data_IF_860599758883
#
_entry.id   IF_860599758883
#
_cell.length_a   1.000
_cell.length_b   1.000
_cell.length_c   1.000
_cell.angle_alpha   90.00
_cell.angle_beta   90.00
_cell.angle_gamma   90.00
#
_symmetry.space_group_name_H-M   'P 1'
#
loop_
_entity.id
_entity.type
_entity.pdbx_description
1 polymer ?
#
# COMPACT_ATOMS: atom_id res chain seq x y z
N UNK A 1 -11.26 3.50 -17.88
CA UNK A 1 -12.55 3.19 -17.34
C UNK A 1 -11.54 3.35 -15.37
N UNK A 2 -13.36 3.67 -14.56
CA UNK A 2 -12.84 3.64 -13.02
C UNK A 2 -12.80 2.63 -12.63
N UNK A 3 -11.94 2.09 -11.66
CA UNK A 3 -12.01 0.83 -10.37
C UNK A 3 -11.62 1.20 -9.42
N UNK A 4 -12.01 0.25 -8.91
CA UNK A 4 -11.54 0.70 -6.80
C UNK A 4 -11.50 -0.64 -6.34
N UNK A 5 -10.91 -1.35 -6.03
CA UNK A 5 -10.27 -2.54 -4.96
C UNK A 5 -9.67 -2.34 -3.50
N UNK A 6 -9.89 -3.20 -3.09
CA UNK A 6 -9.03 -3.49 -2.08
C UNK A 6 -8.95 -4.81 -1.17
N UNK A 7 -7.56 -5.22 -0.67
CA UNK A 7 -7.55 -6.59 0.11
C UNK A 7 -6.71 -6.28 1.35
N UNK A 8 -6.74 -7.17 1.99
CA UNK A 8 -6.13 -7.76 3.09
C UNK A 8 -5.72 -8.65 3.40
N UNK A 9 -4.55 -9.21 4.20
CA UNK A 9 -4.04 -10.64 4.51
C UNK A 9 -3.92 -10.29 5.97
N UNK A 10 -4.43 -11.08 6.73
CA UNK A 10 -4.04 -10.81 8.17
C UNK A 10 -4.14 -12.59 8.56
N UNK A 11 -2.74 -13.09 8.85
CA UNK A 11 -2.07 -14.40 9.55
C UNK A 11 -1.92 -14.36 10.90
N UNK A 12 -2.62 -14.14 11.66
CA UNK A 12 -2.05 -14.04 13.05
C UNK A 12 -1.33 -15.09 13.45
N UNK A 13 -0.83 -16.04 13.25
CA UNK A 13 -0.33 -17.32 13.65
C UNK A 13 1.38 -17.18 13.15
N UNK A 14 1.51 -16.36 11.75
CA UNK A 14 2.82 -15.57 11.29
C UNK A 14 3.02 -14.33 11.65
N UNK A 15 2.11 -13.43 11.89
CA UNK A 15 2.35 -12.14 12.35
C UNK A 15 1.96 -11.69 10.80
N UNK A 16 1.93 -12.47 9.97
CA UNK A 16 1.83 -11.42 8.38
C UNK A 16 0.60 -10.75 8.67
N UNK A 17 0.68 -9.45 8.10
CA UNK A 17 0.36 -8.40 7.91
C UNK A 17 0.35 -7.78 6.57
N UNK A 18 -0.76 -7.72 5.38
CA UNK A 18 -0.25 -7.23 3.97
C UNK A 18 -1.68 -6.41 4.06
N UNK A 19 -1.60 -5.59 2.80
CA UNK A 19 -2.62 -4.99 2.31
C UNK A 19 -2.49 -4.31 1.20
N UNK A 20 -3.53 -3.86 0.67
CA UNK A 20 -3.56 -3.14 -0.64
C UNK A 20 -4.61 -2.91 -1.20
N UNK A 21 -5.18 -1.23 -1.19
CA UNK A 21 -6.05 -0.29 -1.93
C UNK A 21 -5.65 0.69 -2.92
N UNK A 22 -6.45 0.86 -3.98
CA UNK A 22 -6.65 1.14 -5.10
C UNK A 22 -7.72 1.86 -5.55
N UNK A 23 -7.69 3.48 -5.59
CA UNK A 23 -8.79 3.97 -6.34
C UNK A 23 -8.56 4.41 -7.85
N UNK A 24 -8.88 4.35 -8.54
CA UNK A 24 -8.89 5.03 -10.04
C UNK A 24 -10.06 5.59 -10.60
N UNK A 25 -9.85 7.29 -11.54
CA UNK A 25 -11.11 7.59 -12.10
C UNK A 25 -11.05 7.76 -13.24
N UNK A 26 -9.89 6.88 -13.58
CA UNK A 26 -9.92 6.84 -15.04
C UNK A 26 -8.91 7.52 -15.64
N UNK A 27 -8.37 8.55 -15.33
CA UNK A 27 -7.31 9.59 -15.48
C UNK A 27 -6.28 9.64 -14.38
N UNK A 28 -6.39 9.57 -13.06
CA UNK A 28 -5.75 9.47 -11.78
C UNK A 28 -5.53 7.82 -11.04
N UNK A 29 -4.71 6.96 -10.81
CA UNK A 29 -4.42 5.89 -10.16
C UNK A 29 -3.85 6.80 -8.64
N UNK A 30 -4.51 6.29 -7.84
CA UNK A 30 -3.86 5.85 -6.13
C UNK A 30 -4.37 5.57 -5.64
N UNK A 31 -3.17 4.76 -4.78
CA UNK A 31 -3.63 3.47 -3.98
C UNK A 31 -2.19 3.76 -2.73
N UNK A 32 -2.08 2.57 -1.88
CA UNK A 32 -1.33 2.24 -0.81
C UNK A 32 -1.40 0.53 -0.79
N UNK A 33 -0.15 -0.07 -0.59
CA UNK A 33 0.48 -1.29 -0.31
C UNK A 33 1.06 -1.21 1.26
N UNK A 34 0.85 -2.23 2.02
CA UNK A 34 1.74 -2.04 2.88
C UNK A 34 2.18 -3.76 3.45
N UNK A 35 3.56 -3.97 3.41
CA UNK A 35 4.31 -5.11 3.85
C UNK A 35 4.81 -5.08 5.00
N UNK A 36 5.16 -6.27 5.91
CA UNK A 36 5.73 -6.86 7.07
C UNK A 36 6.61 -6.83 6.79
N UNK A 37 7.92 -6.12 7.01
CA UNK A 37 9.45 -6.88 7.08
C UNK A 37 9.69 -8.05 8.27
N UNK A 38 10.87 -8.53 7.83
CA UNK A 38 11.61 -9.44 8.35
C UNK A 38 12.25 -8.82 9.55
N UNK A 39 12.62 -7.33 9.86
CA UNK A 39 13.06 -6.82 10.61
C UNK A 39 11.94 -5.83 11.95
N UNK A 40 10.52 -6.16 11.59
CA UNK A 40 9.42 -5.59 12.29
C UNK A 40 8.91 -4.27 11.79
N UNK A 41 9.70 -3.74 10.70
CA UNK A 41 9.31 -2.45 10.44
C UNK A 41 8.03 -2.64 9.36
N UNK A 42 7.06 -2.09 9.41
CA UNK A 42 5.70 -2.07 8.33
C UNK A 42 6.33 -1.10 7.35
N UNK A 43 6.73 -1.46 6.17
CA UNK A 43 6.73 -0.83 4.87
C UNK A 43 5.43 -0.15 4.28
N UNK A 44 5.48 1.33 4.32
CA UNK A 44 4.20 1.61 3.67
C UNK A 44 4.74 2.39 2.27
N UNK A 45 3.69 2.28 0.87
CA UNK A 45 4.01 2.77 -0.07
C UNK A 45 2.94 3.22 -0.71
N UNK A 46 2.64 4.64 -1.03
CA UNK A 46 1.91 5.26 -1.39
C UNK A 46 2.21 5.85 -2.93
N UNK A 47 1.56 5.53 -3.93
CA UNK A 47 1.17 5.51 -5.48
C UNK A 47 0.17 6.97 -5.72
N UNK A 48 0.76 7.37 -6.90
CA UNK A 48 0.12 8.30 -7.99
C UNK A 48 0.39 7.79 -9.11
N UNK A 49 -0.63 7.51 -10.32
CA UNK A 49 -0.36 7.44 -11.87
C UNK A 49 -1.34 8.27 -12.74
N UNK A 50 -0.69 8.91 -13.31
CA UNK A 50 -1.38 9.82 -14.14
C UNK A 50 -0.57 9.88 -15.73
N UNK A 51 -1.30 10.38 -16.78
CA UNK A 51 -0.59 10.84 -17.86
C UNK A 51 0.44 11.71 -18.09
N UNK A 52 0.13 12.95 -16.75
CA UNK A 52 0.63 13.61 -17.06
C UNK A 52 1.75 13.83 -16.47
N UNK A 53 2.47 12.45 -15.25
CA UNK A 53 3.07 12.85 -14.18
C UNK A 53 4.06 10.97 -13.74
N UNK A 54 2.95 10.36 -15.17
CA UNK A 54 3.72 8.83 -14.95
C UNK A 54 3.62 8.16 -13.71
N UNK A 55 4.10 7.02 -13.38
CA UNK A 55 3.87 6.38 -11.76
C UNK A 55 5.55 7.38 -10.92
N UNK A 56 4.66 7.69 -9.48
CA UNK A 56 5.30 8.16 -8.67
C UNK A 56 5.13 7.22 -7.49
N UNK A 57 5.51 7.04 -6.66
CA UNK A 57 5.45 6.49 -5.78
C UNK A 57 6.16 7.06 -4.42
N UNK A 58 6.08 7.08 -2.76
CA UNK A 58 6.78 7.39 -1.78
C UNK A 58 6.51 5.85 -1.08
N UNK A 59 7.83 5.94 -0.57
CA UNK A 59 8.44 4.62 0.35
C UNK A 59 8.31 4.87 1.27
N UNK A 60 7.76 4.18 2.80
CA UNK A 60 8.21 5.12 3.94
C UNK A 60 8.13 3.47 4.78
N UNK A 61 9.32 3.05 5.80
CA UNK A 61 9.39 2.51 6.45
C UNK A 61 9.46 2.69 8.24
N UNK A 62 8.45 2.29 8.90
CA UNK A 62 8.44 2.29 10.32
C UNK A 62 8.12 1.52 11.20
N UNK A 63 8.84 1.66 12.51
CA UNK A 63 7.99 0.24 13.21
C UNK A 63 6.94 0.45 14.01
N UNK A 64 6.29 -0.40 13.96
CA UNK A 64 4.71 -0.75 14.58
C UNK A 64 4.92 -0.39 16.01
N UNK A 65 4.71 0.82 16.68
CA UNK A 65 4.52 1.72 17.95
C UNK A 65 3.55 0.92 18.61
N UNK A 66 3.38 -0.58 18.85
CA UNK A 66 2.60 -1.28 19.48
C UNK A 66 2.64 -0.67 21.11
N UNK A 67 1.33 0.00 21.98
CA UNK A 67 1.42 0.18 22.99
C UNK A 67 0.66 -0.62 23.63
#
# INVERSE_FOLDING_TARGET
>A
MPFVYSWKVLDDPTANDYSHSTNSDGDLTTGEYRVLLPDGRTQVVTYTSSLSTGYVAEVRARKSNLT
#
